data_IF_667265126114
#
_entry.id   IF_667265126114
#
_cell.length_a   1.000
_cell.length_b   1.000
_cell.length_c   1.000
_cell.angle_alpha   90.00
_cell.angle_beta   90.00
_cell.angle_gamma   90.00
#
_symmetry.space_group_name_H-M   'P 1'
#
loop_
_entity.id
_entity.type
_entity.pdbx_description
1 polymer ?
#
# COMPACT_ATOMS: atom_id res chain seq x y z
N UNK A 1 6.53 22.82 -11.47
CA UNK A 1 5.72 22.86 -9.91
C UNK A 1 4.96 21.88 -9.12
N UNK A 2 4.12 21.66 -10.25
CA UNK A 2 3.27 20.16 -9.92
C UNK A 2 3.95 18.54 -9.69
N UNK A 3 4.55 18.98 -10.23
CA UNK A 3 5.17 17.82 -10.73
C UNK A 3 6.46 17.55 -9.47
N UNK A 4 7.22 17.98 -9.63
CA UNK A 4 7.99 18.35 -8.17
C UNK A 4 7.17 17.96 -6.73
N UNK A 5 5.74 19.25 -6.12
CA UNK A 5 5.71 18.80 -5.60
C UNK A 5 4.64 17.52 -5.12
N UNK A 6 4.27 16.88 -6.27
CA UNK A 6 4.01 15.15 -5.98
C UNK A 6 4.65 14.44 -5.61
N UNK A 7 6.27 14.53 -6.45
CA UNK A 7 7.31 14.06 -5.50
C UNK A 7 7.54 14.09 -4.31
N UNK A 8 7.59 15.52 -4.13
CA UNK A 8 7.72 15.36 -2.36
C UNK A 8 6.64 14.83 -1.48
N UNK A 9 5.84 14.53 -1.83
CA UNK A 9 4.64 13.69 -1.49
C UNK A 9 5.24 12.14 -0.97
N UNK A 10 6.44 11.88 -1.32
CA UNK A 10 6.89 10.43 -0.83
C UNK A 10 7.97 10.32 0.24
N UNK A 11 8.56 11.98 -0.11
CA UNK A 11 9.62 11.83 0.83
C UNK A 11 9.34 11.98 2.28
N UNK A 12 9.93 11.04 2.90
CA UNK A 12 9.40 10.70 4.74
C UNK A 12 8.35 10.04 4.41
N UNK A 13 7.61 9.84 3.71
CA UNK A 13 5.94 8.89 3.60
C UNK A 13 6.19 7.71 4.26
N UNK A 14 5.59 7.55 5.70
CA UNK A 14 5.53 6.02 5.96
C UNK A 14 4.41 5.36 5.06
N UNK A 15 4.80 4.03 4.81
CA UNK A 15 3.88 2.71 4.19
C UNK A 15 3.83 1.93 4.99
N UNK A 16 3.03 1.43 5.24
CA UNK A 16 2.75 -0.34 5.68
C UNK A 16 2.40 -0.93 4.25
N UNK A 17 3.40 -2.08 4.67
CA UNK A 17 3.44 -3.01 3.59
C UNK A 17 2.64 -4.41 4.45
N UNK A 18 2.06 -4.75 3.63
CA UNK A 18 1.10 -6.13 4.08
C UNK A 18 1.32 -7.38 2.63
N UNK A 19 2.41 -8.49 2.94
CA UNK A 19 3.11 -9.21 1.81
C UNK A 19 3.39 -9.96 2.68
N UNK A 20 2.94 -11.48 2.17
CA UNK A 20 3.51 -12.74 2.73
C UNK A 20 4.59 -13.12 2.04
N UNK A 21 4.88 -12.70 1.01
CA UNK A 21 6.14 -13.45 -0.13
C UNK A 21 7.17 -12.57 0.19
N UNK A 22 8.43 -12.99 0.72
CA UNK A 22 9.57 -12.75 1.02
C UNK A 22 10.00 -11.90 0.36
N UNK A 23 10.01 -12.07 -1.29
CA UNK A 23 11.31 -11.96 -2.10
C UNK A 23 10.08 -10.19 -2.78
N UNK A 24 9.21 -10.61 -2.45
CA UNK A 24 8.13 -8.83 -3.20
C UNK A 24 8.60 -8.07 -2.11
N UNK A 25 8.29 -8.58 -0.66
CA UNK A 25 8.68 -7.60 0.32
C UNK A 25 10.10 -7.25 -0.16
N UNK A 26 10.72 -7.24 0.07
CA UNK A 26 12.13 -6.90 -0.27
C UNK A 26 12.19 -5.65 -1.18
N UNK A 27 11.60 -6.43 -2.06
CA UNK A 27 11.68 -5.50 -3.32
C UNK A 27 10.87 -4.80 -3.34
N UNK A 28 9.76 -4.66 -2.76
CA UNK A 28 8.87 -3.11 -2.44
C UNK A 28 9.77 -2.44 -1.14
N UNK A 29 10.36 -3.00 -0.41
CA UNK A 29 11.35 -2.07 0.56
C UNK A 29 12.32 -1.58 -0.39
N UNK A 30 12.96 -1.83 -0.95
CA UNK A 30 13.83 -1.25 -1.85
C UNK A 30 13.65 0.04 -2.50
N UNK A 31 12.28 -0.21 -3.50
CA UNK A 31 11.78 0.63 -4.45
C UNK A 31 10.91 1.47 -3.37
N UNK A 32 10.54 1.24 -1.93
CA UNK A 32 9.79 2.51 -1.26
C UNK A 32 11.16 3.34 -0.54
N UNK A 33 12.07 2.85 -0.05
CA UNK A 33 13.19 3.58 0.19
C UNK A 33 14.08 4.29 -0.96
N UNK A 34 13.92 3.79 -2.13
CA UNK A 34 14.82 4.93 -3.23
C UNK A 34 13.83 5.75 -3.28
N UNK A 35 11.92 5.83 -3.46
CA UNK A 35 11.53 7.18 -2.96
C UNK A 35 11.53 7.82 -2.15
N UNK A 36 12.44 7.34 -0.96
CA UNK A 36 12.54 8.63 0.34
C UNK A 36 11.57 7.62 1.48
N UNK A 37 10.58 7.04 1.15
CA UNK A 37 9.37 6.76 1.92
C UNK A 37 10.24 5.69 3.19
N UNK A 38 9.60 5.62 4.25
CA UNK A 38 9.61 4.73 5.47
C UNK A 38 9.18 3.69 5.40
N UNK A 39 9.65 2.61 5.59
CA UNK A 39 8.52 1.18 5.49
C UNK A 39 8.36 0.97 7.42
N UNK A 40 6.71 0.48 7.16
CA UNK A 40 6.21 -0.07 8.32
C UNK A 40 5.70 -1.42 8.21
N UNK A 41 6.34 -2.23 8.80
CA UNK A 41 6.10 -3.68 8.37
C UNK A 41 7.58 -4.48 7.82
N UNK A 42 7.24 -5.17 6.82
CA UNK A 42 6.03 -5.68 6.67
C UNK A 42 5.61 -7.02 7.87
N UNK A 43 4.24 -6.82 7.54
CA UNK A 43 3.49 -7.87 7.74
C UNK A 43 3.19 -8.89 6.76
N UNK A 44 3.30 -10.12 7.67
CA UNK A 44 3.34 -11.39 6.43
C UNK A 44 1.85 -11.95 6.71
N UNK A 45 1.02 -11.31 8.02
CA UNK A 45 -0.23 -12.49 8.36
C UNK A 45 -1.04 -11.37 8.61
N UNK A 46 -2.17 -11.76 8.32
CA UNK A 46 -3.73 -11.09 8.77
C UNK A 46 -3.62 -10.32 9.89
N UNK A 47 -3.29 -11.38 10.93
CA UNK A 47 -3.73 -11.10 12.19
C UNK A 47 -2.63 -9.86 12.68
N UNK A 48 -1.39 -9.82 12.35
CA UNK A 48 -0.39 -8.84 12.64
C UNK A 48 -0.54 -7.58 11.75
N UNK A 49 -1.06 -7.53 10.81
CA UNK A 49 -1.63 -6.47 9.76
C UNK A 49 -2.83 -5.63 10.54
N UNK A 50 -3.68 -6.51 10.84
CA UNK A 50 -4.96 -5.60 11.68
C UNK A 50 -4.31 -4.89 12.46
N UNK A 51 -3.76 -5.33 13.87
CA UNK A 51 -2.82 -4.73 14.87
C UNK A 51 -1.94 -3.64 14.37
N UNK A 52 -0.98 -3.80 13.45
CA UNK A 52 -0.14 -2.89 12.78
C UNK A 52 -1.23 -1.41 11.92
N UNK A 53 -2.43 -1.98 11.37
CA UNK A 53 -3.52 -1.03 10.79
C UNK A 53 -4.00 -0.16 12.05
N UNK A 54 -3.93 -0.79 13.04
CA UNK A 54 -4.83 0.27 14.37
C UNK A 54 -3.69 0.60 15.05
N UNK A 55 -3.07 0.39 15.24
CA UNK A 55 -1.90 0.99 16.05
C UNK A 55 -1.02 1.99 15.32
N UNK A 56 0.03 1.51 14.21
CA UNK A 56 1.09 2.61 13.89
C UNK A 56 0.46 3.15 13.08
N UNK A 57 1.55 4.39 12.72
CA UNK A 57 1.41 6.32 11.78
C UNK A 57 2.46 5.27 11.49
N UNK A 58 1.10 5.61 10.20
CA UNK A 58 1.54 5.41 9.10
C UNK A 58 0.30 6.67 7.98
N UNK A 59 1.67 6.73 6.91
CA UNK A 59 0.83 7.98 5.68
C UNK A 59 -0.09 7.35 4.72
N UNK A 60 0.16 6.20 4.22
CA UNK A 60 -0.43 5.02 3.32
C UNK A 60 -0.33 3.33 3.43
N UNK A 61 -0.95 2.51 2.91
CA UNK A 61 -0.87 1.35 3.02
C UNK A 61 -1.02 0.75 1.42
N UNK A 62 0.20 -0.33 1.57
CA UNK A 62 0.10 -1.39 -0.11
C UNK A 62 -0.23 -2.69 0.42
N UNK A 63 -1.27 -3.73 0.03
CA UNK A 63 -1.79 -4.18 0.41
C UNK A 63 -2.17 -5.26 0.15
N UNK A 64 -1.35 -6.82 0.10
CA UNK A 64 -1.60 -7.55 -0.63
C UNK A 64 -2.89 -8.49 -0.63
N UNK A 65 -3.76 -8.66 -1.71
CA UNK A 65 -5.26 -8.73 -1.66
C UNK A 65 -5.38 -10.25 -1.00
N UNK A 66 -4.43 -11.19 -1.08
CA UNK A 66 -4.67 -12.50 -0.50
C UNK A 66 -3.17 -12.29 0.80
N UNK A 67 -3.18 -12.90 1.75
CA UNK A 67 -2.03 -13.47 2.47
C UNK A 67 -2.00 -13.91 3.60
N UNK A 68 -1.08 -15.07 3.11
CA UNK A 68 -1.41 -16.23 3.66
C UNK A 68 -2.67 -17.22 3.58
N UNK A 69 -3.13 -16.92 2.43
CA UNK A 69 -4.26 -17.70 1.71
C UNK A 69 -5.91 -16.83 2.53
N UNK A 70 -5.61 -15.55 3.07
CA UNK A 70 -6.86 -14.61 3.99
C UNK A 70 -7.11 -13.35 2.88
N UNK A 71 -8.02 -13.34 2.59
CA UNK A 71 -8.34 -12.04 1.99
C UNK A 71 -8.03 -10.82 2.93
N UNK A 72 -7.24 -9.78 2.57
CA UNK A 72 -7.34 -8.55 3.12
C UNK A 72 -7.96 -7.98 3.65
N UNK A 73 -9.40 -7.92 3.54
CA UNK A 73 -10.41 -6.64 3.44
C UNK A 73 -10.72 -6.46 4.97
N UNK A 74 -10.87 -7.43 5.66
CA UNK A 74 -10.73 -6.63 7.49
C UNK A 74 -9.03 -5.76 7.43
N UNK A 75 -7.99 -5.75 7.19
CA UNK A 75 -7.26 -4.78 7.40
C UNK A 75 -8.04 -3.55 6.70
N UNK A 76 -7.88 -3.64 5.07
CA UNK A 76 -8.55 -2.71 4.78
C UNK A 76 -9.45 -1.84 5.14
N UNK A 77 -10.78 -2.59 5.71
CA UNK A 77 -11.59 -1.73 6.29
C UNK A 77 -10.75 -1.26 7.62
N UNK A 78 -10.11 -1.81 8.26
CA UNK A 78 -9.73 -0.94 9.02
C UNK A 78 -8.55 0.38 9.24
N UNK A 79 -8.09 0.31 8.00
CA UNK A 79 -7.42 1.58 7.65
C UNK A 79 -8.51 2.47 6.84
N UNK A 80 -9.60 2.46 6.20
CA UNK A 80 -10.52 3.13 5.71
C UNK A 80 -11.43 3.85 6.93
N UNK A 81 -11.44 3.17 8.15
CA UNK A 81 -12.13 4.08 9.28
C UNK A 81 -10.98 5.00 10.03
N UNK A 82 -9.84 4.93 9.78
CA UNK A 82 -8.45 5.86 9.84
C UNK A 82 -9.04 6.89 8.53
N UNK A 83 -9.25 6.90 8.30
CA UNK A 83 -9.32 7.81 6.81
C UNK A 83 -7.97 8.04 6.02
N UNK A 84 -7.21 6.90 6.50
CA UNK A 84 -5.91 6.75 5.26
C UNK A 84 -6.17 5.88 4.30
N UNK A 85 -5.38 6.56 3.36
CA UNK A 85 -5.56 6.10 1.55
C UNK A 85 -4.39 4.91 1.97
N UNK A 86 -5.31 4.00 1.36
CA UNK A 86 -4.33 2.53 0.73
C UNK A 86 -4.14 2.13 -0.96
N UNK A 87 -3.54 1.02 -1.38
CA UNK A 87 -3.21 0.65 -2.29
C UNK A 87 -2.92 -0.55 -2.49
N UNK A 88 -3.93 -1.68 -3.19
CA UNK A 88 -4.42 -2.76 -3.33
C UNK A 88 -3.04 -3.36 -4.43
N UNK A 89 -2.13 -4.32 -3.96
CA UNK A 89 -1.41 -5.05 -4.75
C UNK A 89 -1.96 -6.91 -5.00
N UNK A 90 -1.85 -6.52 -6.48
CA UNK A 90 -2.22 -8.03 -7.37
C UNK A 90 -1.84 -8.67 -7.79
N UNK A 91 -1.42 -10.04 -8.45
CA UNK A 91 -1.72 -10.29 -9.41
C UNK A 91 -2.82 -10.74 -10.93
N UNK A 92 -3.53 -10.30 -10.14
CA UNK A 92 -5.03 -10.50 -11.24
C UNK A 92 -5.50 -9.17 -11.33
N UNK A 93 -4.80 -7.96 -11.60
CA UNK A 93 -4.95 -6.45 -11.96
C UNK A 93 -6.30 -5.95 -11.57
N UNK A 94 -6.60 -6.33 -10.76
CA UNK A 94 -8.05 -5.79 -9.51
C UNK A 94 -9.20 -6.34 -10.00
N UNK A 95 -9.33 -7.53 -11.00
CA UNK A 95 -10.27 -8.00 -11.19
C UNK A 95 -10.58 -8.77 -9.84
N UNK A 96 -10.20 -9.24 -8.75
CA UNK A 96 -10.68 -9.69 -7.70
C UNK A 96 -10.77 -9.30 -6.80
N UNK A 97 -10.75 -7.70 -6.94
CA UNK A 97 -11.25 -6.79 -5.90
C UNK A 97 -12.46 -6.65 -5.32
N UNK A 98 -13.27 -7.13 -4.56
CA UNK A 98 -14.38 -6.50 -4.07
C UNK A 98 -15.18 -5.05 -3.58
N UNK A 99 -16.23 -5.07 -3.88
CA UNK A 99 -16.80 -3.96 -3.47
C UNK A 99 -16.64 -4.23 -1.80
N UNK A 100 -16.49 -2.68 -1.37
CA UNK A 100 -16.48 -1.32 -1.58
C UNK A 100 -15.29 -0.79 -1.74
N UNK A 101 -14.27 -1.57 -2.20
CA UNK A 101 -12.91 -1.30 -2.66
C UNK A 101 -12.46 -1.22 -4.22
N UNK A 102 -13.21 -1.66 -4.92
CA UNK A 102 -13.00 -1.92 -6.17
C UNK A 102 -12.81 -0.64 -7.31
N UNK A 103 -12.83 0.59 -6.68
CA UNK A 103 -12.81 1.83 -6.97
C UNK A 103 -11.05 2.35 -6.68
N UNK A 104 -10.54 1.41 -5.25
CA UNK A 104 -8.88 1.73 -4.82
C UNK A 104 -8.05 1.66 -5.71
N UNK A 105 -7.00 2.50 -5.73
CA UNK A 105 -5.82 2.05 -6.88
C UNK A 105 -5.14 0.97 -6.71
N UNK A 106 -4.68 0.09 -7.49
CA UNK A 106 -4.48 -1.25 -7.48
C UNK A 106 -2.93 -1.41 -8.66
N UNK A 107 -1.62 -2.08 -7.71
CA UNK A 107 -0.84 -1.68 -8.51
C UNK A 107 -0.84 -3.73 -8.74
N UNK A 108 -0.44 -3.81 -9.89
CA UNK A 108 -0.13 -5.20 -10.60
C UNK A 108 0.88 -5.93 -10.77
N UNK A 109 1.09 -6.94 -10.27
CA UNK A 109 2.72 -7.84 -10.05
C UNK A 109 3.17 -8.13 -11.35
N UNK A 110 4.31 -8.74 -11.70
CA UNK A 110 5.10 -7.52 -11.13
C UNK A 110 5.08 -6.11 -11.35
N UNK A 111 5.05 -5.49 -10.54
CA UNK A 111 4.85 -4.06 -10.61
C UNK A 111 6.77 -3.02 -11.13
N UNK A 112 6.68 -2.27 -11.46
CA UNK A 112 7.92 -1.42 -11.77
C UNK A 112 7.88 -0.18 -10.90
N UNK A 113 9.13 0.24 -10.65
CA UNK A 113 9.29 1.59 -9.80
C UNK A 113 8.17 2.52 -10.27
N UNK A 114 8.43 2.56 -12.22
CA UNK A 114 7.62 4.00 -12.35
C UNK A 114 5.74 3.81 -11.81
N UNK A 115 5.32 2.54 -11.80
CA UNK A 115 4.05 2.21 -11.54
C UNK A 115 3.65 2.34 -10.19
N UNK A 116 4.58 1.75 -9.50
CA UNK A 116 4.45 2.09 -7.79
C UNK A 116 4.25 3.38 -7.39
N UNK A 117 5.55 4.24 -7.90
CA UNK A 117 5.69 5.45 -7.45
C UNK A 117 4.03 6.23 -7.91
N UNK A 118 4.07 5.79 -9.03
CA UNK A 118 2.63 6.69 -9.48
C UNK A 118 1.50 6.51 -9.01
N UNK A 119 1.10 5.20 -8.78
CA UNK A 119 0.12 4.74 -8.07
C UNK A 119 0.35 5.31 -6.65
N UNK A 120 0.97 5.04 -5.49
CA UNK A 120 1.45 5.80 -4.09
C UNK A 120 1.29 7.12 -4.42
N UNK A 121 1.85 8.21 -4.98
CA UNK A 121 1.29 9.65 -5.53
C UNK A 121 -0.04 10.10 -5.52
N UNK A 122 -0.83 9.08 -6.58
CA UNK A 122 -2.06 9.26 -6.47
C UNK A 122 -2.91 9.05 -5.03
N UNK A 123 -2.66 8.19 -4.44
CA UNK A 123 -3.41 7.50 -3.44
C UNK A 123 -3.11 8.71 -2.41
N UNK A 124 -1.46 9.30 -2.37
CA UNK A 124 -1.76 9.89 -0.89
C UNK A 124 -1.90 11.72 -1.63
N UNK A 125 -1.97 12.00 -3.07
CA UNK A 125 -2.67 13.37 -3.15
C UNK A 125 -3.59 13.09 -3.30
N UNK A 126 -4.89 12.14 -3.31
CA UNK A 126 -6.26 12.12 -3.43
C UNK A 126 -6.92 12.27 -1.98
N UNK A 127 -5.87 11.28 -0.99
CA UNK A 127 -5.93 11.24 0.57
C UNK A 127 -5.70 13.44 0.98
N UNK A 128 -5.11 13.86 0.33
CA UNK A 128 -5.00 15.33 1.09
C UNK A 128 -5.99 16.18 0.29
N UNK A 129 -6.69 16.32 -0.86
CA UNK A 129 -7.54 16.85 -1.27
C UNK A 129 -8.79 17.07 -0.59
#
# INVERSE_FOLDING_TARGET
MSVQVNEDLLDGARVLVVEDEAAISMLLEDMLLDFGCTVVGPAARLATALEMADSETFDVAILDVNVAGEPIYPVAEAIVKRNLPLVFSTGYGGAGIREPFRDRPVVQKPFSQADLKRTLIAALAAAKA
#
